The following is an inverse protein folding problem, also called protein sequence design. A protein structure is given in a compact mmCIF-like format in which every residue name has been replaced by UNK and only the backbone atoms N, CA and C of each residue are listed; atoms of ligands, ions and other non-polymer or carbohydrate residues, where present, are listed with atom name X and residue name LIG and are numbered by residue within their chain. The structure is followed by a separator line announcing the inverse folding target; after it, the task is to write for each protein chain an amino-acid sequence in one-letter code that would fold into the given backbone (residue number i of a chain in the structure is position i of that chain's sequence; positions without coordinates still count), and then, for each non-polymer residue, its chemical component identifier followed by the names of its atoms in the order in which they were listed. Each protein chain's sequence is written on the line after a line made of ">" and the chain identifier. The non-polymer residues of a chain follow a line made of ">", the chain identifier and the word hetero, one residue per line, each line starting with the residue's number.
data_IF_444912680009
#
_entry.id   IF_444912680009
#
_cell.length_a   1.000
_cell.length_b   1.000
_cell.length_c   1.000
_cell.angle_alpha   90.00
_cell.angle_beta   90.00
_cell.angle_gamma   90.00
#
_symmetry.space_group_name_H-M   'P 1'
#
loop_
_entity.id
_entity.type
_entity.pdbx_description
1 polymer ?
#
# COMPACT_ATOMS: atom_id res chain seq x y z
N UNK A 1 18.68 -12.09 -6.96
CA UNK A 1 19.59 -11.56 -5.68
C UNK A 1 18.83 -10.85 -5.04
N UNK A 2 18.67 -11.07 -3.52
CA UNK A 2 18.11 -10.27 -2.07
C UNK A 2 18.79 -9.15 -2.21
N UNK A 3 17.77 -8.04 -2.40
CA UNK A 3 18.18 -6.74 -1.56
C UNK A 3 18.76 -6.76 -0.12
N UNK A 4 19.10 -5.73 0.19
CA UNK A 4 19.61 -5.79 1.26
C UNK A 4 18.49 -5.35 2.44
N UNK A 5 18.16 -5.16 3.39
CA UNK A 5 16.80 -5.07 4.09
C UNK A 5 15.23 -5.17 3.95
N UNK A 6 15.63 -6.36 2.99
CA UNK A 6 14.03 -6.20 2.08
C UNK A 6 12.81 -6.83 3.13
N UNK A 7 13.51 -7.12 4.16
CA UNK A 7 12.31 -7.89 5.81
C UNK A 7 12.07 -6.87 5.91
N UNK A 8 12.07 -5.47 6.12
CA UNK A 8 11.40 -4.27 6.32
C UNK A 8 10.48 -3.72 5.56
N UNK A 9 10.41 -3.94 4.41
CA UNK A 9 9.41 -3.57 3.23
C UNK A 9 8.02 -4.57 3.01
N UNK A 10 7.30 -3.99 3.69
CA UNK A 10 5.46 -4.46 3.86
C UNK A 10 4.73 -3.37 2.72
N UNK A 11 4.15 -4.19 2.43
CA UNK A 11 3.06 -3.84 1.03
C UNK A 11 1.51 -4.43 1.86
N UNK A 12 0.76 -3.76 1.52
CA UNK A 12 -0.52 -3.88 1.91
C UNK A 12 -1.46 -3.63 0.98
N UNK A 13 -2.25 -4.40 0.90
CA UNK A 13 -3.20 -4.32 -0.71
C UNK A 13 -4.32 -4.80 0.03
N UNK A 14 -5.25 -4.00 -0.47
CA UNK A 14 -6.74 -4.73 -0.38
C UNK A 14 -8.42 -4.10 -1.10
N UNK A 15 -9.43 -4.62 -1.65
CA UNK A 15 -10.15 -4.01 -2.44
C UNK A 15 -10.62 -2.31 -1.55
N UNK A 16 -11.16 -1.55 -2.47
CA UNK A 16 -11.73 -0.66 -1.91
C UNK A 16 -13.05 -0.90 -1.33
N UNK A 17 -12.95 -0.21 0.28
CA UNK A 17 -14.25 0.04 0.77
C UNK A 17 -13.66 -1.18 2.33
N UNK A 18 -12.60 -1.62 1.99
CA UNK A 18 -12.13 -2.93 3.20
C UNK A 18 -11.68 -1.96 4.34
N UNK A 19 -11.58 -0.53 4.18
CA UNK A 19 -11.03 -0.17 5.30
C UNK A 19 -9.46 -0.27 5.86
N UNK A 20 -9.10 -0.60 4.70
CA UNK A 20 -6.79 -0.90 4.62
C UNK A 20 -6.54 0.54 5.09
N UNK A 21 -6.88 1.27 4.85
CA UNK A 21 -6.19 2.73 5.12
C UNK A 21 -6.62 3.29 7.03
N UNK A 22 -7.92 2.92 7.06
CA UNK A 22 -8.21 3.35 8.34
C UNK A 22 -7.11 2.28 9.09
N UNK A 23 -7.06 0.68 8.85
CA UNK A 23 -6.16 0.14 9.61
C UNK A 23 -4.66 0.48 9.78
N UNK A 24 -4.36 0.98 8.27
CA UNK A 24 -3.16 1.35 8.47
C UNK A 24 -2.44 2.73 8.77
N UNK A 25 -3.64 3.75 9.09
CA UNK A 25 -3.42 4.71 10.25
C UNK A 25 -3.43 4.30 11.46
N UNK A 26 -4.60 3.50 12.06
CA UNK A 26 -4.20 3.00 13.09
C UNK A 26 -3.08 2.11 13.52
N UNK A 27 -2.43 1.52 12.68
CA UNK A 27 -1.15 0.69 12.81
C UNK A 27 -0.02 1.83 13.36
N UNK A 28 0.16 2.77 12.46
CA UNK A 28 0.87 3.54 12.45
C UNK A 28 1.19 4.69 14.24
N UNK A 29 -0.49 4.91 14.47
CA UNK A 29 -0.72 5.96 15.54
C UNK A 29 -0.51 5.19 16.52
N UNK A 30 -0.28 3.82 16.43
CA UNK A 30 0.13 2.85 17.92
C UNK A 30 1.28 2.53 17.81
N UNK A 31 1.86 2.49 16.61
CA UNK A 31 3.19 2.13 16.58
C UNK A 31 4.08 3.28 15.96
N UNK A 32 4.79 4.02 16.34
CA UNK A 32 5.06 5.16 15.36
C UNK A 32 6.69 4.92 15.16
N UNK A 33 7.55 3.23 15.52
CA UNK A 33 8.32 3.07 14.84
C UNK A 33 8.42 2.77 13.58
N UNK A 34 6.99 2.43 13.32
CA UNK A 34 6.79 2.10 11.90
C UNK A 34 6.27 2.85 10.73
N UNK A 35 6.92 3.32 9.06
CA UNK A 35 6.75 4.67 9.09
C UNK A 35 5.85 4.06 7.32
N UNK A 36 4.98 5.08 7.11
CA UNK A 36 4.45 4.75 5.40
C UNK A 36 5.17 5.31 5.15
N UNK A 37 5.01 5.01 3.42
CA UNK A 37 6.15 5.62 2.58
C UNK A 37 5.45 7.11 2.22
N UNK A 38 6.03 8.26 1.49
CA UNK A 38 5.30 9.19 0.97
C UNK A 38 5.74 9.27 0.18
N UNK A 39 4.43 8.92 -0.87
CA UNK A 39 4.31 8.81 -2.61
C UNK A 39 4.66 10.50 -2.93
N UNK A 40 4.73 9.52 -4.44
CA UNK A 40 5.16 11.17 -5.18
C UNK A 40 3.81 11.71 -6.30
N UNK A 41 3.76 12.51 -6.33
CA UNK A 41 2.76 12.75 -7.26
C UNK A 41 2.86 14.29 -8.53
N UNK A 42 2.35 14.32 -9.60
CA UNK A 42 2.36 15.42 -10.55
C UNK A 42 1.47 16.39 -9.97
N UNK A 43 0.39 16.03 -9.25
CA UNK A 43 -0.96 16.66 -8.47
C UNK A 43 -0.35 18.20 -8.13
N UNK A 44 -0.73 19.11 -8.34
CA UNK A 44 -0.11 20.49 -7.77
C UNK A 44 -0.34 20.35 -6.13
N UNK A 45 0.54 20.63 -5.63
CA UNK A 45 0.03 21.41 -3.93
C UNK A 45 -0.88 21.63 -4.14
N UNK A 46 -1.60 21.57 -2.57
CA UNK A 46 -2.41 22.37 -2.56
C UNK A 46 -2.34 23.06 -0.68
N UNK A 47 -3.11 24.31 -0.81
CA UNK A 47 -2.68 24.75 0.71
C UNK A 47 -2.36 23.99 1.83
N UNK A 48 -1.73 23.74 2.72
CA UNK A 48 -1.23 23.58 4.04
C UNK A 48 -0.70 22.21 3.58
N UNK A 49 -0.33 21.58 2.47
CA UNK A 49 0.50 20.21 2.08
C UNK A 49 1.99 21.17 2.17
N UNK A 50 3.11 20.04 2.62
CA UNK A 50 4.44 20.05 2.68
C UNK A 50 4.71 19.30 1.71
N UNK A 51 5.79 19.68 0.66
CA UNK A 51 6.59 18.52 -0.02
C UNK A 51 7.28 18.11 0.78
N UNK A 52 7.48 16.72 0.79
CA UNK A 52 8.53 15.94 1.19
C UNK A 52 7.61 14.84 2.18
N UNK A 53 5.89 15.57 2.92
CA UNK A 53 5.73 15.55 3.81
C UNK A 53 4.39 14.25 3.70
N UNK A 54 3.79 14.97 2.48
CA UNK A 54 2.14 14.77 2.09
C UNK A 54 2.22 14.11 0.84
N UNK A 55 3.12 14.43 0.21
CA UNK A 55 3.48 13.96 -1.08
C UNK A 55 5.46 14.33 -1.68
N UNK A 56 5.95 13.98 -2.34
CA UNK A 56 7.04 14.06 -3.22
C UNK A 56 6.21 14.95 -4.21
N UNK A 57 6.09 16.05 -4.16
CA UNK A 57 5.63 17.18 -5.45
C UNK A 57 6.52 17.15 -7.01
N UNK A 58 6.36 16.31 -7.58
CA UNK A 58 6.91 16.39 -9.22
C UNK A 58 5.98 17.02 -10.16
N UNK A 59 7.11 17.35 -11.15
CA UNK A 59 6.47 18.28 -12.34
C UNK A 59 6.27 17.11 -13.12
N UNK A 60 4.91 17.33 -14.15
CA UNK A 60 4.80 16.03 -15.26
C UNK A 60 6.37 15.31 -15.78
N UNK A 61 7.37 16.37 -16.13
CA UNK A 61 8.67 16.24 -16.57
C UNK A 61 9.70 15.34 -15.84
N UNK A 62 9.34 15.56 -14.47
CA UNK A 62 10.38 15.07 -13.71
C UNK A 62 10.04 13.55 -13.04
N UNK A 63 8.10 13.54 -13.18
CA UNK A 63 8.17 12.14 -12.39
C UNK A 63 8.13 11.47 -13.87
N UNK A 64 8.07 11.32 -15.41
CA UNK A 64 8.31 10.83 -16.22
C UNK A 64 10.14 10.35 -16.61
N UNK A 65 10.55 11.55 -16.16
CA UNK A 65 12.48 11.24 -16.02
C UNK A 65 12.32 10.14 -15.09
N UNK A 66 11.72 10.24 -13.76
CA UNK A 66 12.19 9.45 -12.78
C UNK A 66 11.66 8.02 -13.24
N UNK A 67 10.25 8.18 -14.22
CA UNK A 67 9.80 6.66 -14.41
C UNK A 67 10.88 5.92 -15.35
N UNK A 68 11.77 6.61 -16.24
CA UNK A 68 12.19 6.16 -17.75
C UNK A 68 13.79 5.38 -16.81
N UNK A 69 14.07 6.42 -16.06
CA UNK A 69 15.58 6.08 -15.53
C UNK A 69 15.20 4.99 -13.88
N UNK A 70 14.13 4.49 -13.73
CA UNK A 70 13.95 3.11 -13.29
C UNK A 70 13.66 3.91 -11.71
N UNK A 71 13.21 5.27 -11.23
CA UNK A 71 13.50 5.62 -10.11
C UNK A 71 12.04 5.27 -9.69
N UNK A 72 10.84 5.34 -10.30
CA UNK A 72 9.82 4.70 -9.89
C UNK A 72 9.23 3.44 -9.92
N UNK A 73 9.01 2.75 -8.48
CA UNK A 73 9.21 1.26 -8.44
C UNK A 73 7.16 0.69 -8.70
N UNK A 74 6.82 2.01 -8.81
CA UNK A 74 4.63 1.37 -9.00
C UNK A 74 4.37 2.77 -9.06
N UNK A 75 3.46 2.63 -10.03
CA UNK A 75 2.91 3.88 -10.25
C UNK A 75 1.58 3.94 -11.11
N UNK A 76 0.59 5.09 -10.64
CA UNK A 76 -0.41 4.86 -11.07
C UNK A 76 -1.44 6.46 -11.52
N UNK A 77 -2.06 6.26 -12.51
CA UNK A 77 -3.12 7.46 -13.09
C UNK A 77 -4.08 7.49 -12.75
N UNK A 78 -4.61 8.75 -11.76
CA UNK A 78 -5.70 8.94 -11.30
C UNK A 78 -6.35 10.58 -11.70
N UNK A 79 -7.26 10.88 -12.57
CA UNK A 79 -8.06 12.36 -12.65
C UNK A 79 -6.42 13.05 -13.48
N UNK A 80 -6.05 12.36 -14.75
CA UNK A 80 -4.66 12.95 -14.81
C UNK A 80 -3.46 13.05 -14.51
N UNK A 81 -3.33 12.79 -13.07
CA UNK A 81 -2.37 13.21 -12.16
C UNK A 81 -1.45 11.52 -12.03
N UNK A 82 -0.10 11.41 -12.11
CA UNK A 82 0.56 10.34 -11.60
C UNK A 82 0.84 9.90 -10.23
N UNK A 83 0.45 9.31 -9.51
CA UNK A 83 0.76 8.78 -8.14
C UNK A 83 2.37 7.71 -7.91
N UNK A 84 3.04 7.66 -7.26
CA UNK A 84 4.32 6.47 -7.42
C UNK A 84 4.87 6.67 -6.00
N UNK A 85 5.66 5.02 -6.10
CA UNK A 85 6.39 5.33 -4.87
C UNK A 85 7.92 5.46 -5.99
N UNK A 86 8.73 6.48 -4.94
CA UNK A 86 10.08 6.37 -5.47
C UNK A 86 11.03 5.38 -4.66
N UNK A 87 11.64 4.87 -5.97
CA UNK A 87 12.60 3.49 -5.32
C UNK A 87 13.41 4.04 -4.52
N UNK A 88 14.69 5.39 -4.43
CA UNK A 88 15.02 6.12 -2.95
C UNK A 88 14.20 6.32 -2.14
N UNK A 89 13.20 6.40 -1.72
CA UNK A 89 12.43 6.07 -0.66
C UNK A 89 12.27 4.96 -0.04
N UNK A 90 12.21 3.73 -1.08
CA UNK A 90 12.08 2.61 -0.45
C UNK A 90 13.69 1.91 0.16
N UNK A 91 14.19 2.15 -0.64
CA UNK A 91 15.86 1.97 -0.38
C UNK A 91 15.89 2.65 0.72
N UNK A 92 15.94 3.77 0.86
CA UNK A 92 16.27 4.81 2.38
C UNK A 92 15.74 3.83 3.38
N UNK A 93 14.67 3.68 3.69
CA UNK A 93 14.01 2.69 4.93
C UNK A 93 14.65 1.37 5.14
N UNK A 94 14.87 0.66 3.76
CA UNK A 94 15.72 -0.56 3.83
C UNK A 94 16.91 -0.55 4.63
N UNK A 95 17.87 0.60 3.92
CA UNK A 95 18.84 0.97 4.71
C UNK A 95 19.28 1.36 5.84
N UNK A 96 17.86 1.95 6.05
CA UNK A 96 18.08 2.25 7.69
C UNK A 96 17.35 0.99 8.62
N UNK A 97 17.06 0.21 8.08
CA UNK A 97 16.12 -0.75 8.79
C UNK A 97 15.08 -0.18 9.93
N UNK A 98 14.37 0.60 9.31
CA UNK A 98 12.68 0.98 9.47
C UNK A 98 12.18 0.29 8.54
N UNK A 99 11.38 -0.11 9.51
CA UNK A 99 9.88 -0.76 8.84
C UNK A 99 8.96 -0.04 8.41
N UNK A 100 8.66 0.29 6.98
CA UNK A 100 8.14 0.72 5.99
C UNK A 100 6.93 -0.08 5.75
N UNK A 101 5.50 0.71 5.15
CA UNK A 101 4.37 0.44 4.55
C UNK A 101 4.00 1.08 3.29
N UNK A 102 4.28 -0.17 2.15
CA UNK A 102 3.48 0.51 0.91
C UNK A 102 1.99 0.42 0.78
N UNK A 103 0.73 1.09 0.72
CA UNK A 103 -0.50 0.66 0.49
C UNK A 103 -0.36 1.03 -0.66
N UNK A 104 -0.37 0.24 -1.11
CA UNK A 104 -0.77 0.08 -3.01
C UNK A 104 -1.68 -1.02 -3.64
N UNK A 105 -1.87 -0.84 -4.59
CA UNK A 105 -2.89 -1.60 -5.34
C UNK A 105 -2.50 -2.85 -5.89
N UNK A 106 -3.18 -4.29 -6.54
CA UNK A 106 -2.75 -5.31 -6.72
C UNK A 106 -1.00 -5.47 -7.68
N UNK A 107 -1.60 -4.62 -8.67
CA UNK A 107 -0.49 -4.48 -9.67
C UNK A 107 1.07 -4.05 -9.55
N UNK A 108 0.81 -2.82 -8.02
CA UNK A 108 2.26 -2.32 -7.80
C UNK A 108 2.90 -3.05 -6.74
N UNK A 109 2.04 -4.47 -6.13
CA UNK A 109 2.27 -4.94 -5.17
C UNK A 109 3.27 -6.32 -5.65
N UNK A 110 2.63 -6.44 -7.44
CA UNK A 110 3.51 -7.61 -7.50
C UNK A 110 4.61 -6.99 -8.27
N UNK A 111 4.81 -6.00 -8.66
CA UNK A 111 5.83 -5.12 -9.24
C UNK A 111 7.14 -5.11 -8.31
N UNK A 112 6.65 -4.58 -6.48
CA UNK A 112 7.22 -4.66 -5.52
C UNK A 112 7.96 -6.04 -5.50
N UNK A 113 7.08 -7.10 -5.42
CA UNK A 113 7.79 -8.80 -4.97
C UNK A 113 8.77 -8.95 -6.07
N UNK A 114 8.50 -8.61 -7.28
CA UNK A 114 9.39 -8.69 -8.28
C UNK A 114 11.00 -7.94 -8.18
N UNK A 115 11.01 -7.05 -7.37
CA UNK A 115 12.24 -6.18 -6.95
C UNK A 115 12.67 -6.75 -6.25
N UNK A 116 11.86 -6.67 -4.93
CA UNK A 116 12.64 -7.22 -3.68
C UNK A 116 11.78 -8.34 -3.08
N UNK A 117 11.87 -9.44 -3.81
CA UNK A 117 11.20 -11.09 -3.13
C UNK A 117 11.11 -11.35 -2.01
N UNK A 118 12.12 -10.82 -0.96
CA UNK A 118 12.17 -10.97 0.00
C UNK A 118 11.48 -9.59 1.25
N UNK A 119 10.36 -9.11 0.80
CA UNK A 119 9.38 -8.01 0.84
C UNK A 119 8.11 -9.01 1.68
N UNK A 120 7.33 -8.59 2.54
CA UNK A 120 6.02 -9.03 2.80
C UNK A 120 4.54 -8.30 2.23
N UNK A 121 4.12 -9.08 1.37
CA UNK A 121 2.65 -8.67 0.90
C UNK A 121 1.81 -9.17 1.80
N UNK A 122 0.95 -7.88 2.16
CA UNK A 122 -0.43 -8.20 2.74
C UNK A 122 -1.75 -7.82 2.56
N UNK A 123 -2.40 -8.69 2.37
CA UNK A 123 -4.00 -8.82 1.51
C UNK A 123 -4.98 -8.52 2.68
N UNK A 124 -5.63 -7.32 2.88
CA UNK A 124 -6.53 -6.88 3.63
C UNK A 124 -8.29 -7.46 3.09
N UNK A 125 -8.83 -8.29 3.59
CA UNK A 125 -9.53 -9.04 3.02
C UNK A 125 -11.11 -7.96 4.07
N UNK A 126 -12.36 -8.25 3.46
CA UNK A 126 -13.35 -7.86 3.86
C UNK A 126 -13.42 -9.24 4.80
N UNK A 127 -14.72 -9.05 5.74
CA UNK A 127 -15.16 -10.52 6.49
C UNK A 127 -16.03 -11.82 5.59
N UNK A 128 -16.71 -11.10 4.31
CA UNK A 128 -17.56 -11.62 3.34
C UNK A 128 -17.90 -10.54 2.62
N UNK A 129 -18.41 -10.78 0.91
CA UNK A 129 -18.37 -10.20 0.14
C UNK A 129 -19.82 -9.19 0.46
N UNK A 130 -20.67 -9.77 1.25
CA UNK A 130 -22.14 -8.72 1.95
C UNK A 130 -21.42 -7.85 2.75
N UNK A 131 -20.89 -7.74 3.71
CA UNK A 131 -19.98 -7.10 3.96
C UNK A 131 -19.66 -5.75 3.77
N UNK A 132 -18.45 -6.14 2.17
CA UNK A 132 -17.95 -5.38 1.26
C UNK A 132 -19.01 -3.97 0.94
N UNK A 133 -20.13 -5.21 0.07
CA UNK A 133 -20.99 -4.48 -0.34
C UNK A 133 -21.88 -3.39 0.45
N UNK A 134 -22.26 -3.64 1.44
CA UNK A 134 -23.12 -2.94 2.81
C UNK A 134 -21.79 -1.68 3.01
N UNK A 135 -20.48 -1.92 3.42
CA UNK A 135 -19.59 -0.90 3.17
C UNK A 135 -19.57 0.18 1.85
N UNK A 136 -19.69 -0.48 0.74
CA UNK A 136 -19.57 0.16 -0.38
C UNK A 136 -20.96 0.90 -0.43
N UNK A 137 -21.92 0.81 -0.11
CA UNK A 137 -23.73 1.27 -0.40
C UNK A 137 -23.72 2.51 0.61
N UNK A 138 -23.23 2.29 2.26
CA UNK A 138 -23.10 2.93 3.19
C UNK A 138 -22.83 4.31 3.01
N UNK A 139 -22.15 4.83 2.14
CA UNK A 139 -21.91 6.18 1.19
C UNK A 139 -23.21 7.14 0.89
N UNK A 140 -23.95 5.89 -0.01
CA UNK A 140 -25.11 6.37 -0.18
C UNK A 140 -24.92 7.37 -1.41
N UNK A 141 -23.88 7.49 -1.49
CA UNK A 141 -23.54 8.49 -2.96
C UNK A 141 -23.04 8.25 -4.36
N UNK A 142 -23.23 6.92 -4.32
CA UNK A 142 -22.34 6.19 -5.75
C UNK A 142 -23.79 5.51 -6.32
N UNK A 143 -24.00 6.04 -7.89
CA UNK A 143 -24.65 5.35 -8.40
C UNK A 143 -24.52 3.17 -8.49
N UNK A 144 -26.06 2.20 -8.56
CA UNK A 144 -25.91 0.84 -8.42
C UNK A 144 -24.57 0.33 -9.97
N UNK A 145 -24.52 1.22 -10.78
CA UNK A 145 -23.55 0.51 -11.43
C UNK A 145 -21.91 0.67 -11.23
N UNK A 146 -21.86 1.86 -10.50
CA UNK A 146 -20.34 2.04 -10.04
C UNK A 146 -20.06 0.91 -8.66
N UNK A 147 -21.53 1.19 -7.64
CA UNK A 147 -20.97 0.13 -7.14
C UNK A 147 -21.37 -1.46 -7.30
N UNK A 148 -21.86 -2.19 -8.35
CA UNK A 148 -21.75 -3.19 -9.06
C UNK A 148 -20.09 -3.22 -9.79
N UNK A 149 -19.72 -1.99 -10.60
CA UNK A 149 -18.56 -2.30 -10.82
C UNK A 149 -17.18 -2.79 -9.70
N UNK A 150 -17.27 -2.00 -9.09
CA UNK A 150 -16.53 -1.94 -7.26
C UNK A 150 -16.23 -3.56 -6.77
N UNK A 151 -17.56 -4.13 -7.16
CA UNK A 151 -17.45 -4.86 -6.25
C UNK A 151 -16.98 -6.16 -7.29
N UNK A 152 -17.59 -6.38 -8.44
CA UNK A 152 -16.35 -7.02 -9.87
C UNK A 152 -14.73 -6.89 -9.61
N UNK A 153 -14.30 -5.70 -9.33
CA UNK A 153 -13.17 -5.76 -8.82
C UNK A 153 -12.77 -6.18 -7.74
N UNK A 154 -13.48 -5.88 -6.91
CA UNK A 154 -12.63 -6.74 -5.58
C UNK A 154 -12.51 -8.05 -5.69
N UNK A 155 -13.81 -8.83 -6.47
CA UNK A 155 -13.63 -10.06 -6.26
C UNK A 155 -12.19 -10.40 -7.16
N UNK A 156 -12.00 -9.55 -8.61
CA UNK A 156 -10.85 -9.87 -9.29
C UNK A 156 -9.83 -9.57 -8.31
N UNK A 157 -9.54 -9.10 -7.32
CA UNK A 157 -8.14 -8.40 -6.65
C UNK A 157 -8.12 -9.69 -5.74
N UNK A 158 -9.64 -9.84 -4.74
CA UNK A 158 -9.15 -10.89 -3.96
C UNK A 158 -8.87 -12.32 -5.00
N UNK A 159 -9.05 -12.60 -5.44
CA UNK A 159 -8.64 -14.15 -6.78
C UNK A 159 -7.24 -13.63 -6.41
N UNK A 160 -6.41 -12.45 -7.38
CA UNK A 160 -5.20 -12.15 -7.29
C UNK A 160 -4.73 -12.13 -6.01
N UNK A 161 -4.58 -11.77 -5.08
CA UNK A 161 -3.95 -11.85 -3.97
C UNK A 161 -3.90 -13.42 -3.53
N UNK A 162 -4.13 -14.69 -3.72
CA UNK A 162 -4.03 -16.19 -3.75
C UNK A 162 -2.14 -16.08 -3.47
N UNK A 163 -1.24 -15.12 -4.57
CA UNK A 163 0.36 -15.13 -4.60
C UNK A 163 0.68 -14.15 -3.08
N UNK A 164 0.24 -13.73 -2.13
CA UNK A 164 0.46 -13.08 -1.00
C UNK A 164 0.70 -13.66 -0.05
N UNK A 165 1.49 -12.91 0.38
CA UNK A 165 2.51 -14.15 2.03
C UNK A 165 1.67 -14.29 2.75
N UNK A 166 0.00 -12.85 3.10
CA UNK A 166 -0.05 -12.86 4.14
C UNK A 166 -1.69 -12.34 4.28
N UNK A 167 -2.80 -12.92 4.30
CA UNK A 167 -4.32 -12.39 4.58
C UNK A 167 -4.67 -12.26 5.93
N UNK A 168 -4.83 -11.09 6.04
CA UNK A 168 -5.67 -10.44 7.35
C UNK A 168 -7.42 -10.13 7.08
N UNK A 169 -8.33 -10.42 7.66
CA UNK A 169 -9.55 -9.95 7.87
C UNK A 169 -9.60 -9.01 8.69
N UNK A 170 -10.43 -7.50 8.06
CA UNK A 170 -10.71 -6.62 8.92
C UNK A 170 -12.36 -6.35 9.10
N UNK A 171 -12.46 -7.20 10.27
CA UNK A 171 -13.98 -6.87 10.96
C UNK A 171 -13.78 -5.86 12.09
N UNK A 172 -13.21 -5.62 12.90
CA UNK A 172 -12.69 -4.85 14.03
C UNK A 172 -11.35 -4.20 13.70
N UNK A 173 -11.29 -2.64 13.48
CA UNK A 173 -10.08 -2.52 12.50
C UNK A 173 -8.89 -1.94 14.14
N UNK A 174 -9.08 -2.29 14.62
CA UNK A 174 -7.81 -2.36 15.95
C UNK A 174 -7.37 -3.84 16.09
N UNK A 175 -8.32 -4.82 15.87
CA UNK A 175 -7.87 -6.16 15.91
C UNK A 175 -7.33 -6.21 14.38
N UNK A 176 -7.18 -5.95 13.65
CA UNK A 176 -6.68 -5.78 12.29
C UNK A 176 -5.55 -5.48 12.42
N UNK A 177 -5.37 -3.98 12.83
CA UNK A 177 -3.87 -3.42 13.08
C UNK A 177 -3.36 -4.21 13.83
N UNK A 178 -3.49 -4.41 15.03
CA UNK A 178 -2.50 -5.68 15.98
C UNK A 178 -2.34 -6.56 15.35
N UNK A 179 -2.66 -7.16 13.97
CA UNK A 179 -2.74 -8.81 13.39
C UNK A 179 -1.41 -8.58 12.57
N UNK A 180 -1.41 -7.19 12.01
CA UNK A 180 -0.95 -6.15 10.58
C UNK A 180 0.65 -5.91 11.80
N UNK A 181 0.55 -5.51 12.28
CA UNK A 181 1.80 -5.36 13.77
C UNK A 181 2.13 -6.67 14.01
N UNK A 182 1.82 -7.75 14.40
CA UNK A 182 2.06 -8.96 14.87
C UNK A 182 2.94 -9.74 13.70
N UNK A 183 2.79 -9.54 12.39
CA UNK A 183 3.30 -9.65 11.17
C UNK A 183 4.47 -9.42 10.86
N UNK A 184 4.68 -7.81 10.86
CA UNK A 184 5.77 -6.73 10.87
C UNK A 184 6.78 -7.42 11.88
N UNK A 185 6.37 -7.66 13.37
CA UNK A 185 7.20 -7.71 14.45
C UNK A 185 7.81 -9.45 14.09
N UNK A 186 6.91 -10.21 13.34
CA UNK A 186 7.62 -11.51 13.44
C UNK A 186 8.75 -11.55 12.23
N UNK A 187 8.28 -10.80 10.85
CA UNK A 187 9.21 -10.69 9.97
C UNK A 187 10.57 -9.81 10.48
N UNK A 188 10.50 -9.13 10.94
CA UNK A 188 11.73 -8.52 11.38
C UNK A 188 12.72 -8.94 12.24
N UNK A 189 11.83 -10.43 13.26
CA UNK A 189 12.80 -10.64 14.31
C UNK A 189 13.41 -12.00 13.66
N UNK A 190 12.98 -12.17 12.65
CA UNK A 190 13.64 -13.53 11.32
C UNK A 190 15.19 -12.75 10.67
N UNK A 191 16.47 -13.92 11.11
CA UNK A 191 17.48 -13.76 10.65
C UNK A 191 17.40 -13.41 9.37
N UNK A 192 18.90 -12.24 8.81
CA UNK A 192 18.51 -11.97 7.64
C UNK A 192 19.25 -12.97 6.77
N UNK A 193 18.37 -13.65 5.41
CA UNK A 193 18.72 -14.48 4.16
C UNK A 193 20.62 -13.99 3.89
N UNK A 194 21.02 -15.24 4.05
CA UNK A 194 22.37 -15.32 3.73
C UNK A 194 22.44 -15.32 1.63
#
# INVERSE_FOLDING_TARGET
>A
SCMKGEKYLFVVSGPSGTGKDTVVAKLLGSHPEIEKTVSATTRTMREGEVNGKNYHFLTKEQFETALAEGNIVEHTCYCENYYGTLRSEVERHMEQQIPVILVIEVEGAGNIKRMSPGSTTIFVMPPDMKELERRLRYRGTEAEEVIQKRLRRAETEIARSADYDEHVVNDVVDTCAEEIYSIIQKRIAEPDAE
#
